data_IF_701822324276
#
_entry.id   IF_701822324276
#
_cell.length_a   1.000
_cell.length_b   1.000
_cell.length_c   1.000
_cell.angle_alpha   90.00
_cell.angle_beta   90.00
_cell.angle_gamma   90.00
#
_symmetry.space_group_name_H-M   'P 1'
#
loop_
_entity.id
_entity.type
_entity.pdbx_description
1 polymer ?
#
# COMPACT_ATOMS: atom_id res chain seq x y z
N UNK A 1 21.17 25.68 5.70
CA UNK A 1 20.75 24.65 6.61
C UNK A 1 19.58 24.00 6.49
N UNK A 2 18.48 24.97 6.39
CA UNK A 2 16.72 24.73 6.42
C UNK A 2 16.79 23.99 5.07
N UNK A 3 17.41 24.17 3.68
CA UNK A 3 16.95 23.44 2.23
C UNK A 3 17.71 22.26 2.47
N UNK A 4 18.79 22.06 3.74
CA UNK A 4 19.36 20.56 3.79
C UNK A 4 18.01 19.66 4.41
N UNK A 5 17.43 20.15 5.50
CA UNK A 5 16.37 19.57 6.71
C UNK A 5 15.49 19.24 5.73
N UNK A 6 15.07 20.16 4.58
CA UNK A 6 13.81 19.78 3.56
C UNK A 6 14.17 18.64 2.90
N UNK A 7 15.10 18.42 1.96
CA UNK A 7 15.74 17.76 0.98
C UNK A 7 16.09 16.60 2.16
N UNK A 8 16.28 16.21 3.21
CA UNK A 8 16.52 15.19 3.56
C UNK A 8 15.49 14.62 4.23
N UNK A 9 13.81 15.30 4.46
CA UNK A 9 13.34 14.74 5.16
C UNK A 9 12.35 14.19 4.01
N UNK A 10 12.67 14.89 2.53
CA UNK A 10 11.63 14.15 1.09
C UNK A 10 12.33 12.84 1.09
N UNK A 11 13.66 13.21 0.88
CA UNK A 11 14.59 11.55 0.40
C UNK A 11 14.11 10.46 1.78
N UNK A 12 13.97 10.83 3.27
CA UNK A 12 12.76 9.54 4.07
C UNK A 12 11.27 9.41 3.41
N UNK A 13 11.28 10.34 3.30
CA UNK A 13 9.59 10.09 2.91
C UNK A 13 9.89 9.61 1.43
N UNK A 14 10.21 9.26 0.06
CA UNK A 14 10.96 8.65 -0.80
C UNK A 14 11.24 6.95 -0.18
N UNK A 15 12.11 6.90 0.37
CA UNK A 15 12.93 5.84 1.19
C UNK A 15 11.55 4.93 2.00
N UNK A 16 10.75 5.50 2.91
CA UNK A 16 9.83 4.79 3.34
C UNK A 16 8.21 4.17 2.72
N UNK A 17 7.98 5.12 1.35
CA UNK A 17 7.33 4.84 0.61
C UNK A 17 7.97 3.71 -0.64
N UNK A 18 9.30 3.91 -0.84
CA UNK A 18 9.88 2.34 -1.23
C UNK A 18 9.53 1.64 -0.73
N UNK A 19 10.21 1.15 0.43
CA UNK A 19 9.70 0.10 1.29
C UNK A 19 8.44 -0.24 1.83
N UNK A 20 7.35 0.46 1.48
CA UNK A 20 6.14 0.60 1.79
C UNK A 20 5.28 -0.43 0.16
N UNK A 21 6.07 0.14 -1.24
CA UNK A 21 5.49 -0.57 -2.11
C UNK A 21 6.30 -1.78 -2.56
N UNK A 22 7.78 -1.87 -1.98
CA UNK A 22 8.33 -3.49 -2.15
C UNK A 22 7.46 -4.52 -1.17
N UNK A 23 7.12 -4.03 0.35
CA UNK A 23 6.33 -4.79 0.62
C UNK A 23 4.92 -5.37 0.25
N UNK A 24 4.56 -4.54 -0.02
CA UNK A 24 3.27 -4.51 -0.91
C UNK A 24 2.96 -5.37 -2.50
N UNK A 25 4.18 -5.14 -2.86
CA UNK A 25 4.50 -6.25 -4.05
C UNK A 25 4.69 -7.03 -3.56
N UNK A 26 5.38 -7.56 -2.79
CA UNK A 26 5.96 -9.33 -2.72
C UNK A 26 4.47 -9.81 -1.72
N UNK A 27 3.84 -8.78 -0.79
CA UNK A 27 2.11 -9.34 -0.80
C UNK A 27 1.70 -10.20 -1.92
N UNK A 28 1.38 -8.98 -2.83
CA UNK A 28 0.98 -9.55 -4.55
C UNK A 28 1.28 -10.47 -4.66
N UNK A 29 3.10 -10.70 -4.41
CA UNK A 29 3.59 -12.08 -5.24
C UNK A 29 3.26 -13.14 -4.45
N UNK A 30 3.25 -13.53 -3.03
CA UNK A 30 2.65 -14.18 -2.04
C UNK A 30 1.15 -14.77 -2.46
N UNK A 31 0.38 -13.68 -2.79
CA UNK A 31 -1.03 -13.87 -3.43
C UNK A 31 -1.25 -14.48 -4.56
N UNK A 32 -0.08 -13.66 -5.30
CA UNK A 32 -0.12 -14.76 -7.00
C UNK A 32 0.28 -16.13 -6.37
N UNK A 33 1.28 -16.40 -6.00
CA UNK A 33 2.31 -17.58 -5.63
C UNK A 33 2.03 -18.23 -4.61
N UNK A 34 1.15 -18.57 -3.36
CA UNK A 34 0.84 -18.68 -1.81
C UNK A 34 2.17 -19.66 -1.48
N UNK A 35 2.85 -20.59 -2.52
CA UNK A 35 3.61 -21.34 -1.95
C UNK A 35 5.16 -20.56 -1.71
N UNK A 36 5.28 -19.35 -1.93
CA UNK A 36 6.77 -18.82 -2.44
C UNK A 36 7.57 -17.67 -0.77
N UNK A 37 6.52 -17.32 -0.70
CA UNK A 37 7.37 -16.50 0.36
C UNK A 37 6.66 -17.06 1.61
N UNK A 38 5.39 -17.25 2.20
CA UNK A 38 4.78 -17.57 3.50
C UNK A 38 4.46 -19.02 3.81
N UNK A 39 4.87 -19.69 3.91
CA UNK A 39 4.41 -20.93 4.68
C UNK A 39 3.81 -20.53 6.29
N UNK A 40 2.76 -19.83 6.32
CA UNK A 40 2.95 -19.29 7.42
C UNK A 40 1.91 -19.90 8.29
N UNK A 41 1.31 -19.76 9.49
CA UNK A 41 0.03 -20.69 10.34
C UNK A 41 -1.41 -19.75 9.62
N UNK A 42 -2.38 -20.10 9.12
CA UNK A 42 -3.60 -19.54 9.00
C UNK A 42 -3.57 -19.06 10.43
N UNK A 43 -4.26 -17.70 10.81
CA UNK A 43 -4.75 -17.10 11.32
C UNK A 43 -6.06 -16.79 11.55
N UNK A 44 -6.95 -17.72 12.41
CA UNK A 44 -8.12 -17.19 12.79
C UNK A 44 -8.97 -16.26 12.66
N UNK A 45 -9.61 -15.62 11.86
CA UNK A 45 -10.16 -14.11 12.00
C UNK A 45 -9.28 -13.19 10.59
N UNK A 46 -8.70 -13.72 10.20
CA UNK A 46 -7.72 -13.56 9.18
C UNK A 46 -8.24 -12.44 7.92
N UNK A 47 -9.31 -12.63 7.26
CA UNK A 47 -10.12 -11.88 6.64
C UNK A 47 -10.80 -10.23 7.01
N UNK A 48 -11.34 -10.77 8.27
CA UNK A 48 -11.88 -9.25 8.70
C UNK A 48 -10.56 -8.37 9.47
N UNK A 49 -9.55 -8.81 9.81
CA UNK A 49 -8.07 -8.20 9.86
C UNK A 49 -7.99 -7.49 8.56
N UNK A 50 -7.89 -8.35 7.59
CA UNK A 50 -7.27 -7.99 6.36
C UNK A 50 -8.44 -6.83 5.34
N UNK A 51 -9.59 -7.24 5.43
CA UNK A 51 -10.81 -5.53 5.68
C UNK A 51 -10.34 -4.79 6.44
N UNK A 52 -10.05 -4.86 7.47
CA UNK A 52 -9.88 -3.84 8.47
C UNK A 52 -8.55 -3.06 8.14
N UNK A 53 -7.40 -3.80 7.42
CA UNK A 53 -6.56 -2.67 6.90
C UNK A 53 -6.91 -2.52 5.52
N UNK A 54 -7.12 -3.15 4.59
CA UNK A 54 -7.54 -2.42 3.22
C UNK A 54 -8.36 -1.06 3.50
N UNK A 55 -9.44 -1.19 4.31
CA UNK A 55 -10.17 0.28 4.67
C UNK A 55 -9.61 0.75 5.38
N UNK A 56 -8.89 0.37 6.45
CA UNK A 56 -7.88 1.98 7.36
C UNK A 56 -6.82 2.63 6.12
N UNK A 57 -6.27 1.53 5.29
CA UNK A 57 -5.29 2.34 3.84
C UNK A 57 -5.83 3.24 2.86
N UNK A 58 -7.22 2.43 2.59
CA UNK A 58 -8.22 3.14 1.27
C UNK A 58 -8.54 4.28 2.23
N UNK A 59 -9.17 4.54 3.74
CA UNK A 59 -9.57 6.06 4.14
C UNK A 59 -8.40 7.13 4.17
N UNK A 60 -7.44 6.45 5.07
CA UNK A 60 -6.10 7.01 4.99
C UNK A 60 -5.63 7.76 3.72
N UNK A 61 -5.50 7.08 2.65
CA UNK A 61 -4.97 7.63 1.50
C UNK A 61 -5.55 8.13 0.99
N UNK A 62 -6.78 8.19 0.44
CA UNK A 62 -7.90 8.95 0.01
C UNK A 62 -8.31 10.41 0.71
N UNK A 63 -7.99 10.36 1.96
CA UNK A 63 -8.62 11.41 2.84
C UNK A 63 -7.33 12.38 2.48
N UNK A 64 -5.67 12.05 3.05
CA UNK A 64 -5.18 12.52 2.67
C UNK A 64 -4.55 12.97 0.82
N UNK A 65 -4.89 12.53 -0.02
CA UNK A 65 -5.10 12.94 -0.98
C UNK A 65 -5.66 14.64 -1.48
N UNK A 66 -6.91 14.45 -1.05
CA UNK A 66 -7.53 15.17 -0.93
C UNK A 66 -7.38 16.62 -1.31
N UNK A 67 -7.64 17.97 -1.72
CA UNK A 67 -6.65 19.14 -1.79
C UNK A 67 -6.82 20.21 -0.80
N UNK A 68 -8.13 19.85 0.34
CA UNK A 68 -8.55 20.71 1.16
C UNK A 68 -7.76 19.91 2.83
N UNK A 69 -7.68 18.81 2.60
CA UNK A 69 -6.69 18.41 3.45
C UNK A 69 -5.14 19.01 3.44
N UNK A 70 -4.88 18.94 2.03
CA UNK A 70 -3.17 18.98 1.77
C UNK A 70 -3.27 20.76 2.02
N UNK A 71 -3.75 21.44 2.01
CA UNK A 71 -4.19 22.87 2.32
C UNK A 71 -4.17 22.81 3.89
N UNK A 72 -5.31 22.11 4.63
CA UNK A 72 -5.25 22.58 6.04
C UNK A 72 -3.79 22.13 6.76
N UNK A 73 -3.11 20.98 6.05
CA UNK A 73 -1.66 20.37 6.35
C UNK A 73 -0.45 21.95 6.15
N UNK A 74 -1.25 22.03 4.81
CA UNK A 74 0.21 23.70 4.92
C UNK A 74 -0.10 24.82 5.58
N UNK A 75 -1.14 24.38 6.45
CA UNK A 75 -1.16 25.47 7.67
C UNK A 75 -0.49 25.02 9.00
N UNK A 76 -0.19 24.16 8.93
CA UNK A 76 0.72 23.67 10.19
C UNK A 76 2.14 23.28 10.05
N UNK A 77 2.11 22.73 8.71
CA UNK A 77 3.96 22.53 8.17
C UNK A 77 3.89 22.98 7.07
N UNK A 78 5.21 23.92 6.61
CA UNK A 78 5.73 24.20 5.81
C UNK A 78 5.63 23.13 4.47
N UNK A 79 4.27 23.93 3.44
CA UNK A 79 3.91 23.41 2.43
C UNK A 79 4.75 22.96 1.09
N UNK A 80 5.87 23.14 1.80
CA UNK A 80 6.92 21.97 0.77
C UNK A 80 6.93 20.80 1.64
N UNK A 81 6.63 20.52 2.12
CA UNK A 81 6.86 19.20 3.12
C UNK A 81 5.15 18.35 3.23
N UNK A 82 4.30 19.40 2.76
CA UNK A 82 3.07 18.76 2.68
C UNK A 82 3.12 17.29 2.04
N UNK A 83 3.65 17.58 0.42
CA UNK A 83 3.65 16.26 -0.45
C UNK A 83 4.53 15.19 0.06
N UNK A 84 5.78 15.33 0.68
CA UNK A 84 6.78 14.40 1.30
C UNK A 84 6.02 14.07 2.34
N UNK A 85 5.01 14.26 3.01
CA UNK A 85 4.50 14.25 4.61
C UNK A 85 3.25 13.22 3.96
N UNK A 86 2.37 13.33 3.34
CA UNK A 86 1.68 12.31 2.59
C UNK A 86 2.26 11.23 1.89
N UNK A 87 3.23 11.17 1.11
CA UNK A 87 3.76 10.12 0.80
C UNK A 87 4.71 9.07 1.50
N UNK A 88 4.95 9.75 3.04
CA UNK A 88 5.86 8.87 3.88
C UNK A 88 4.28 8.02 4.33
N UNK A 89 3.59 8.72 4.82
CA UNK A 89 2.42 8.46 5.08
C UNK A 89 1.74 7.37 4.75
N UNK A 90 1.71 7.80 3.45
CA UNK A 90 0.57 6.32 2.61
C UNK A 90 1.57 5.04 2.19
N UNK A 91 3.17 5.04 2.52
CA UNK A 91 4.18 4.19 2.07
C UNK A 91 4.23 3.91 3.60
N UNK A 92 3.87 4.26 4.31
CA UNK A 92 3.84 3.82 5.86
C UNK A 92 2.50 3.02 6.30
N UNK A 93 1.45 3.35 5.86
CA UNK A 93 0.52 2.49 6.28
C UNK A 93 0.30 1.29 5.03
N UNK A 94 0.82 1.50 3.97
CA UNK A 94 0.87 0.42 3.18
C UNK A 94 2.17 -0.68 3.16
N UNK A 95 2.89 -0.57 3.97
CA UNK A 95 4.11 -1.51 4.92
C UNK A 95 3.09 -2.03 5.71
N UNK A 96 2.09 -1.49 6.93
CA UNK A 96 1.85 -2.04 7.97
C UNK A 96 0.73 -3.04 7.39
N UNK A 97 -0.05 -2.53 6.20
CA UNK A 97 -0.91 -3.25 5.40
C UNK A 97 -0.67 -4.69 5.10
N UNK A 98 0.81 -4.61 4.17
CA UNK A 98 1.49 -5.74 3.78
C UNK A 98 2.59 -6.45 5.01
N UNK A 99 2.66 -5.83 6.02
CA UNK A 99 3.64 -6.62 7.04
C UNK A 99 2.26 -7.67 7.95
N UNK A 100 1.22 -6.74 8.21
CA UNK A 100 0.08 -7.43 9.01
C UNK A 100 -1.24 -8.54 8.38
N UNK A 101 -0.96 -8.29 7.13
CA UNK A 101 -1.42 -9.29 5.74
C UNK A 101 -1.83 -10.55 6.31
N UNK A 102 -2.89 -11.47 6.94
CA UNK A 102 -2.99 -12.62 6.86
C UNK A 102 -3.46 -13.69 5.70
N UNK A 103 -2.14 -14.41 5.28
CA UNK A 103 -3.00 -15.14 4.11
C UNK A 103 -4.21 -15.98 4.26
N UNK A 104 -5.24 -16.15 3.73
CA UNK A 104 -6.69 -17.28 3.77
C UNK A 104 -6.09 -18.52 2.65
N UNK A 105 -5.93 -19.26 3.81
CA UNK A 105 -5.55 -20.62 3.56
C UNK A 105 -7.22 -21.32 3.83
N UNK A 106 -7.49 -22.32 3.03
CA UNK A 106 -7.32 -22.48 2.09
C UNK A 106 -8.29 -21.15 0.74
N UNK A 107 -7.18 -20.78 -0.14
CA UNK A 107 -7.55 -20.24 -1.10
C UNK A 107 -8.67 -20.26 -1.53
N UNK A 108 -9.73 -18.70 -1.11
CA UNK A 108 -10.81 -18.88 -1.26
C UNK A 108 -11.81 -18.97 -2.90
N UNK A 109 -10.58 -19.45 -3.58
CA UNK A 109 -10.63 -19.21 -5.51
C UNK A 109 -9.27 -19.95 -5.74
N UNK A 110 -9.50 -20.80 -6.75
CA UNK A 110 -8.57 -21.40 -7.40
C UNK A 110 -8.42 -20.68 -8.98
N UNK A 111 -7.51 -19.37 -8.77
CA UNK A 111 -7.46 -18.60 -9.62
C UNK A 111 -6.69 -19.19 -11.28
N UNK A 112 -5.95 -19.56 -11.19
CA UNK A 112 -5.29 -20.69 -12.20
C UNK A 112 -5.50 -21.21 -13.54
N UNK A 113 -6.68 -22.20 -12.88
CA UNK A 113 -7.94 -22.59 -13.86
C UNK A 113 -8.93 -22.10 -14.19
N UNK A 114 -9.57 -20.70 -14.12
CA UNK A 114 -10.54 -20.33 -13.58
C UNK A 114 -10.21 -19.09 -15.31
N UNK A 115 -11.68 -18.14 -16.29
CA UNK A 115 -11.50 -17.29 -16.77
C UNK A 115 -11.63 -16.22 -15.70
N UNK A 116 -12.27 -16.44 -14.62
CA UNK A 116 -12.33 -15.30 -13.49
C UNK A 116 -10.84 -14.74 -13.36
N UNK A 117 -10.38 -15.90 -13.14
CA UNK A 117 -8.76 -15.69 -12.53
C UNK A 117 -7.93 -14.96 -13.66
N UNK A 118 -8.27 -15.08 -15.23
CA UNK A 118 -7.38 -14.23 -16.00
C UNK A 118 -7.80 -12.23 -16.03
N UNK A 119 -9.35 -12.54 -15.59
CA UNK A 119 -9.82 -11.21 -15.73
C UNK A 119 -9.43 -10.41 -14.60
N UNK A 120 -9.16 -10.93 -13.31
CA UNK A 120 -8.76 -10.19 -12.20
C UNK A 120 -7.35 -9.77 -12.48
N UNK A 121 -6.48 -11.03 -13.20
CA UNK A 121 -5.08 -10.44 -13.48
C UNK A 121 -5.01 -9.56 -14.52
N UNK A 122 -5.97 -9.20 -15.27
CA UNK A 122 -6.23 -8.44 -16.45
C UNK A 122 -5.91 -6.64 -15.68
N UNK A 123 -7.38 -6.83 -14.39
CA UNK A 123 -7.60 -5.79 -13.99
C UNK A 123 -6.32 -5.43 -13.08
N UNK A 124 -5.99 -6.29 -11.94
CA UNK A 124 -4.77 -6.32 -11.84
C UNK A 124 -3.28 -5.61 -12.34
N UNK A 125 -3.17 -5.99 -13.27
CA UNK A 125 -2.37 -5.25 -14.69
C UNK A 125 -2.85 -4.28 -15.01
N UNK A 126 -4.08 -3.18 -15.34
CA UNK A 126 -4.16 -2.20 -15.42
C UNK A 126 -4.33 -1.34 -14.42
N UNK A 127 -4.44 -1.66 -13.22
CA UNK A 127 -4.46 -1.04 -12.25
C UNK A 127 -2.93 -0.41 -12.06
N UNK A 128 -2.00 -1.69 -12.17
CA UNK A 128 -0.49 -1.49 -11.73
C UNK A 128 0.01 -0.45 -13.00
N UNK A 129 -0.35 -0.44 -14.24
CA UNK A 129 -0.07 0.35 -14.94
C UNK A 129 -0.44 1.68 -15.10
N UNK A 130 -1.92 2.32 -14.39
CA UNK A 130 -2.81 3.32 -13.95
C UNK A 130 -1.25 4.05 -13.33
N UNK A 131 -1.35 3.38 -11.76
CA UNK A 131 0.00 3.50 -10.79
C UNK A 131 0.93 4.41 -11.58
N UNK A 132 1.46 3.50 -12.43
CA UNK A 132 3.17 3.75 -13.25
C UNK A 132 3.12 4.95 -13.91
N UNK A 133 2.10 5.42 -14.49
CA UNK A 133 1.69 6.33 -15.44
C UNK A 133 1.10 7.68 -14.77
N UNK A 134 1.08 7.16 -13.39
CA UNK A 134 0.46 9.00 -12.97
C UNK A 134 1.40 9.29 -12.15
#
# INVERSE_FOLDING_TARGET
MRRLLFLQYSLTAVIIAGFGLLAFGMMMIDFLFPETIRKGAIIEGGMELNLVLLLAFGVQHSIMARRAVKDFMGKIIPKVLVTPTYVMWSGFTLFVLAALWSPLWPPLYDFWCSIWGFLVLILWGIGVAMVVIT
#
